data_IF_431034656515
#
_entry.id   IF_431034656515
#
_cell.length_a   1.000
_cell.length_b   1.000
_cell.length_c   1.000
_cell.angle_alpha   90.00
_cell.angle_beta   90.00
_cell.angle_gamma   90.00
#
_symmetry.space_group_name_H-M   'P 1'
#
loop_
_entity.id
_entity.type
_entity.pdbx_description
1 polymer ?
#
# COMPACT_ATOMS: atom_id res chain seq x y z
N UNK A 1 -7.51 -4.07 7.74
CA UNK A 1 -7.50 -2.61 7.97
C UNK A 1 -6.87 -1.51 8.17
N UNK A 2 -6.17 -0.31 7.37
CA UNK A 2 -4.59 0.30 7.36
C UNK A 2 -4.40 0.64 8.70
N UNK A 3 -3.89 0.20 9.88
CA UNK A 3 -3.70 0.95 11.17
C UNK A 3 -2.37 1.75 10.54
N UNK A 4 -1.37 2.91 11.11
CA UNK A 4 -0.75 3.48 11.02
C UNK A 4 0.40 2.79 11.33
N UNK A 5 1.67 2.57 10.53
CA UNK A 5 2.47 1.79 10.87
C UNK A 5 2.98 0.02 10.40
N UNK A 6 1.23 0.00 9.66
CA UNK A 6 0.91 -1.34 9.20
C UNK A 6 1.94 -1.49 7.53
N UNK A 7 2.06 -2.62 7.17
CA UNK A 7 2.61 -2.99 5.60
C UNK A 7 1.41 -2.41 4.92
N UNK A 8 1.58 -2.02 3.41
CA UNK A 8 0.69 -1.90 2.86
C UNK A 8 -0.36 -2.76 2.19
N UNK A 9 0.34 -3.91 2.01
CA UNK A 9 -0.13 -4.90 1.51
C UNK A 9 -0.68 -5.82 2.94
N UNK A 10 -2.25 -6.43 2.74
CA UNK A 10 -2.78 -7.18 3.88
C UNK A 10 -3.38 -8.47 3.19
N UNK A 11 -2.88 -9.81 3.07
CA UNK A 11 -3.50 -11.10 3.29
C UNK A 11 -4.99 -10.89 3.67
N UNK A 12 -5.69 -10.69 2.89
CA UNK A 12 -7.37 -11.20 3.28
C UNK A 12 -7.57 -12.82 3.34
N UNK A 13 -6.84 -13.97 2.81
CA UNK A 13 -6.73 -14.94 2.78
C UNK A 13 -7.56 -15.66 4.39
N UNK A 14 -8.59 -16.62 4.51
CA UNK A 14 -8.76 -16.98 5.58
C UNK A 14 -7.76 -17.76 6.92
N UNK A 15 -6.31 -18.10 6.04
CA UNK A 15 -5.60 -19.09 6.51
C UNK A 15 -4.42 -18.04 6.95
N UNK A 16 -4.38 -17.47 6.34
CA UNK A 16 -3.46 -16.30 6.58
C UNK A 16 -3.36 -14.94 6.65
N UNK A 17 -4.54 -14.29 7.63
CA UNK A 17 -4.70 -12.99 7.43
C UNK A 17 -3.64 -12.22 8.38
N UNK A 18 -3.36 -11.24 7.71
CA UNK A 18 -2.61 -10.08 8.29
C UNK A 18 -1.49 -9.32 7.31
N UNK A 19 -0.49 -8.59 7.94
CA UNK A 19 0.38 -7.53 7.25
C UNK A 19 1.21 -8.50 6.54
N UNK A 20 1.34 -8.39 5.09
CA UNK A 20 2.31 -9.39 4.28
C UNK A 20 3.62 -8.07 4.36
N UNK A 21 4.86 -8.29 4.36
CA UNK A 21 6.12 -7.24 3.83
C UNK A 21 5.83 -7.39 2.53
N UNK A 22 6.22 -6.78 1.60
CA UNK A 22 6.33 -6.91 0.39
C UNK A 22 7.85 -7.62 0.42
N UNK A 23 8.59 -8.13 0.90
CA UNK A 23 9.89 -8.69 1.01
C UNK A 23 9.75 -10.08 1.03
N UNK A 24 8.12 -10.52 1.61
CA UNK A 24 7.76 -11.86 1.55
C UNK A 24 7.17 -12.35 0.41
N UNK A 25 6.86 -11.01 -0.52
CA UNK A 25 6.46 -11.56 -1.86
C UNK A 25 7.56 -11.78 -2.90
N UNK A 26 7.67 -12.73 -3.76
CA UNK A 26 8.37 -12.87 -4.76
C UNK A 26 8.52 -11.56 -5.85
N UNK A 27 8.44 -10.57 -5.47
CA UNK A 27 8.61 -9.54 -6.44
C UNK A 27 9.82 -8.49 -6.29
N UNK A 28 10.28 -7.78 -7.30
CA UNK A 28 11.22 -7.20 -7.85
C UNK A 28 11.54 -6.34 -6.46
N UNK A 29 12.77 -6.13 -6.03
CA UNK A 29 13.57 -5.13 -4.96
C UNK A 29 12.92 -3.61 -5.28
N UNK A 30 12.84 -3.49 -6.67
CA UNK A 30 12.39 -2.23 -6.93
C UNK A 30 11.06 -1.64 -6.18
N UNK A 31 10.04 -2.94 -6.86
CA UNK A 31 9.09 -2.97 -6.04
C UNK A 31 8.57 -2.69 -4.78
N UNK A 32 9.46 -3.51 -4.28
CA UNK A 32 9.25 -3.56 -2.82
C UNK A 32 9.62 -1.96 -2.14
N UNK A 33 10.95 -1.10 -2.74
CA UNK A 33 11.03 -0.06 -2.51
C UNK A 33 9.85 1.30 -2.70
N UNK A 34 9.03 0.65 -3.45
CA UNK A 34 7.93 1.51 -4.61
C UNK A 34 6.74 1.96 -3.39
N UNK A 35 6.60 0.67 -2.89
CA UNK A 35 5.40 -0.17 -2.28
C UNK A 35 5.66 0.49 -0.95
N UNK A 36 7.29 0.69 -0.44
CA UNK A 36 7.40 1.07 1.26
C UNK A 36 7.08 2.85 1.16
N UNK A 37 7.94 3.04 0.24
CA UNK A 37 7.88 4.74 0.13
C UNK A 37 6.11 4.99 -0.26
N UNK A 38 5.46 4.43 -1.21
CA UNK A 38 4.13 4.65 -1.09
C UNK A 38 3.27 4.59 0.48
N UNK A 39 3.82 3.53 1.38
CA UNK A 39 3.39 3.40 2.57
C UNK A 39 3.67 4.73 3.77
N UNK A 40 5.21 5.53 3.32
CA UNK A 40 5.59 6.65 3.87
C UNK A 40 4.82 7.54 3.56
N UNK A 41 4.78 7.70 2.47
CA UNK A 41 4.12 8.86 2.04
C UNK A 41 2.35 8.91 2.46
N UNK A 42 1.80 7.78 2.30
CA UNK A 42 0.36 7.48 3.61
C UNK A 42 0.54 7.73 4.80
N UNK A 43 1.62 7.12 5.75
CA UNK A 43 2.31 7.47 7.06
C UNK A 43 2.25 9.02 6.97
N UNK A 44 3.18 9.78 6.74
CA UNK A 44 3.26 11.03 6.28
C UNK A 44 1.82 12.12 6.21
N UNK A 45 0.81 11.75 5.65
CA UNK A 45 -0.77 11.77 6.18
C UNK A 45 -0.88 12.01 7.52
N UNK A 46 -0.58 10.76 8.11
CA UNK A 46 -1.33 10.82 9.52
C UNK A 46 -0.47 12.23 10.40
N UNK A 47 -1.62 12.93 11.15
CA UNK A 47 -1.55 14.03 11.56
C UNK A 47 -1.36 13.59 13.07
N UNK A 48 -0.14 13.05 13.71
CA UNK A 48 0.23 12.38 14.97
C UNK A 48 -0.54 13.25 16.06
N UNK A 49 -0.91 14.51 15.76
CA UNK A 49 -0.90 15.73 16.77
C UNK A 49 -2.69 15.71 16.88
N UNK A 50 -3.61 15.19 15.78
CA UNK A 50 -4.37 15.28 15.39
C UNK A 50 -5.26 14.20 14.54
N UNK A 51 -5.26 12.95 15.41
CA UNK A 51 -5.91 12.01 14.09
C UNK A 51 -7.23 12.46 13.04
N UNK A 52 -8.44 12.69 13.78
CA UNK A 52 -9.08 13.10 12.56
C UNK A 52 -8.67 13.94 11.62
N UNK A 53 -7.80 14.63 11.50
CA UNK A 53 -7.48 15.81 10.04
C UNK A 53 -6.25 14.80 9.73
N UNK A 54 -6.07 13.50 9.86
CA UNK A 54 -5.18 12.69 9.11
C UNK A 54 -5.55 13.08 7.92
N UNK A 55 -4.68 12.83 6.49
CA UNK A 55 -5.42 12.74 5.46
C UNK A 55 -4.43 13.78 4.45
N UNK A 56 -4.69 13.81 3.30
CA UNK A 56 -3.67 14.30 2.42
C UNK A 56 -3.99 15.91 2.18
N UNK A 57 -2.68 16.43 2.37
CA UNK A 57 -3.15 18.29 2.39
C UNK A 57 -3.91 19.02 1.35
N UNK A 58 -3.57 18.08 0.13
CA UNK A 58 -4.25 18.87 -0.87
C UNK A 58 -4.95 17.16 -1.68
N UNK A 59 -5.83 17.70 -2.54
CA UNK A 59 -6.64 17.17 -3.26
C UNK A 59 -5.53 16.23 -4.61
N UNK A 60 -4.75 17.27 -5.02
CA UNK A 60 -3.47 16.86 -5.66
C UNK A 60 -2.99 15.94 -5.30
N UNK A 61 -2.30 15.94 -4.08
CA UNK A 61 -1.66 14.71 -3.65
C UNK A 61 -2.24 13.39 -3.25
N UNK A 62 -3.47 13.73 -2.50
CA UNK A 62 -4.85 12.20 -2.96
C UNK A 62 -4.31 11.72 -4.42
N UNK A 63 -4.64 12.51 -5.56
CA UNK A 63 -5.00 11.79 -6.86
C UNK A 63 -3.32 10.87 -7.22
N UNK A 64 -2.50 12.26 -6.68
CA UNK A 64 -1.32 11.46 -7.31
C UNK A 64 -0.49 10.24 -6.41
N UNK A 65 -1.04 10.27 -5.17
CA UNK A 65 -0.79 8.80 -4.25
C UNK A 65 -2.06 7.91 -4.78
N UNK A 66 -2.87 8.22 -5.08
CA UNK A 66 -4.50 6.72 -5.98
C UNK A 66 -3.67 6.72 -7.02
N UNK A 67 -3.08 7.69 -8.02
CA UNK A 67 -2.25 6.34 -9.33
C UNK A 67 -1.20 6.05 -9.06
N UNK A 68 -0.44 6.33 -8.30
CA UNK A 68 0.96 5.32 -7.80
C UNK A 68 0.52 4.11 -7.06
N UNK A 69 -0.47 3.83 -6.68
CA UNK A 69 -1.09 3.15 -6.29
C UNK A 69 -1.80 2.10 -7.01
N UNK A 70 -2.73 2.53 -8.09
CA UNK A 70 -3.33 1.63 -8.90
C UNK A 70 -1.66 1.16 -9.95
N UNK A 71 -0.73 1.94 -10.36
CA UNK A 71 0.36 1.33 -10.99
C UNK A 71 1.04 0.35 -10.17
N UNK A 72 1.38 0.50 -8.82
CA UNK A 72 1.98 -0.22 -8.05
C UNK A 72 0.77 -1.45 -7.89
N UNK A 73 -0.56 -1.66 -7.77
CA UNK A 73 -1.48 -2.55 -8.00
C UNK A 73 -0.98 -3.66 -8.91
N UNK A 74 -0.75 -3.25 -10.34
CA UNK A 74 -0.60 -3.44 -11.19
C UNK A 74 0.51 -4.19 -11.72
N UNK A 75 1.84 -3.60 -11.27
CA UNK A 75 2.84 -4.00 -11.07
C UNK A 75 2.64 -5.62 -10.24
N UNK A 76 2.22 -5.62 -9.58
CA UNK A 76 1.95 -6.57 -7.90
C UNK A 76 1.27 -7.47 -9.00
N UNK A 77 0.60 -7.43 -9.72
CA UNK A 77 -0.80 -8.15 -10.61
C UNK A 77 0.51 -8.99 -12.19
N UNK A 78 1.61 -8.52 -12.03
CA UNK A 78 1.67 -8.61 -13.28
C UNK A 78 2.79 -9.84 -12.81
N UNK A 79 3.80 -9.24 -11.94
CA UNK A 79 4.91 -10.35 -10.76
C UNK A 79 4.51 -11.48 -10.52
N UNK A 80 3.59 -10.97 -9.70
CA UNK A 80 2.62 -12.65 -9.14
C UNK A 80 1.93 -12.71 -9.85
N UNK A 81 1.79 -12.64 -11.16
CA UNK A 81 0.65 -13.16 -12.18
C UNK A 81 -0.86 -13.45 -11.08
N UNK A 82 -1.62 -14.33 -11.84
CA UNK A 82 -2.70 -14.76 -11.68
C UNK A 82 -2.91 -15.74 -10.12
N UNK A 83 -1.49 -16.09 -9.51
CA UNK A 83 -2.09 -16.61 -8.52
C UNK A 83 -2.24 -15.85 -7.42
N UNK A 84 -2.01 -14.49 -7.39
CA UNK A 84 -2.79 -13.75 -6.59
C UNK A 84 -3.45 -12.72 -6.88
N UNK A 85 -4.42 -12.64 -6.13
CA UNK A 85 -5.82 -11.74 -6.21
C UNK A 85 -5.80 -9.97 -5.53
N UNK A 86 -5.19 -9.44 -6.04
CA UNK A 86 -4.43 -8.16 -5.56
C UNK A 86 -6.04 -7.31 -5.60
N UNK A 87 -6.10 -6.55 -4.31
CA UNK A 87 -7.74 -5.60 -4.82
C UNK A 87 -6.94 -4.15 -4.23
N UNK A 88 -6.87 -3.22 -4.81
CA UNK A 88 -6.78 -2.18 -4.50
C UNK A 88 -7.96 -1.33 -3.63
N UNK A 89 -7.99 -1.07 -2.54
CA UNK A 89 -8.92 -0.47 -1.75
C UNK A 89 -8.71 1.24 -1.93
N UNK A 90 -9.09 2.10 -2.74
CA UNK A 90 -8.76 3.36 -2.86
C UNK A 90 -9.93 4.47 -2.19
#
# INVERSE_FOLDING_TARGET
>A
MPDYQCHPLWNMSPDEYGDIAPCELPISEELQRRLTKWAAMYDETLDSDYPPNSGFKSEELEREFKQEGVLLAECLRDELGTDFSIFLKV
#
